data_IF_542379815073
#
_entry.id   IF_542379815073
#
_cell.length_a   1.000
_cell.length_b   1.000
_cell.length_c   1.000
_cell.angle_alpha   90.00
_cell.angle_beta   90.00
_cell.angle_gamma   90.00
#
_symmetry.space_group_name_H-M   'P 1'
#
loop_
_entity.id
_entity.type
_entity.pdbx_description
1 polymer ?
#
# COMPACT_ATOMS: atom_id res chain seq x y z
N UNK A 1 15.23 3.48 15.34
CA UNK A 1 15.11 3.39 14.15
C UNK A 1 16.54 2.38 13.49
N UNK A 2 16.10 1.07 12.84
CA UNK A 2 17.03 0.55 12.62
C UNK A 2 16.85 0.41 10.72
N UNK A 3 17.79 0.89 10.11
CA UNK A 3 17.62 0.63 8.38
C UNK A 3 17.94 -0.94 8.60
N UNK A 4 16.96 -1.67 8.14
CA UNK A 4 17.05 -2.81 7.61
C UNK A 4 17.77 -3.10 6.40
N UNK A 5 17.64 -5.04 5.94
CA UNK A 5 17.91 -5.57 4.38
C UNK A 5 16.61 -5.90 4.43
N UNK A 6 16.22 -6.13 3.17
CA UNK A 6 15.03 -6.44 2.77
C UNK A 6 14.42 -8.04 3.48
N UNK A 7 15.68 -8.87 3.22
CA UNK A 7 15.39 -10.20 3.73
C UNK A 7 15.42 -10.26 5.83
N UNK A 8 16.15 -9.00 6.30
CA UNK A 8 15.24 -8.62 7.79
C UNK A 8 13.91 -8.07 7.51
N UNK A 9 13.49 -7.51 6.94
CA UNK A 9 11.95 -7.33 6.89
C UNK A 9 11.43 -8.14 6.71
N UNK A 10 11.41 -8.78 6.01
CA UNK A 10 10.71 -10.17 5.37
C UNK A 10 10.54 -11.34 6.76
N UNK A 11 11.83 -11.38 7.26
CA UNK A 11 11.74 -12.30 8.48
C UNK A 11 11.14 -11.94 9.51
N UNK A 12 10.62 -10.68 9.73
CA UNK A 12 9.59 -10.17 10.89
C UNK A 12 8.18 -10.91 10.85
N UNK A 13 7.87 -10.99 9.17
CA UNK A 13 6.14 -11.73 9.09
C UNK A 13 6.56 -13.20 9.29
N UNK A 14 5.73 -14.01 10.13
CA UNK A 14 5.46 -14.99 10.61
C UNK A 14 4.77 -15.96 9.69
N UNK A 15 4.79 -17.50 9.63
CA UNK A 15 4.40 -17.94 9.19
C UNK A 15 2.80 -18.06 9.53
N UNK A 16 1.91 -17.64 10.55
CA UNK A 16 0.86 -17.56 11.20
C UNK A 16 1.13 -15.71 11.35
N UNK A 17 0.10 -15.44 10.65
CA UNK A 17 0.23 -13.74 10.64
C UNK A 17 -0.88 -12.91 10.30
N UNK A 18 -1.26 -11.80 10.30
CA UNK A 18 -2.15 -11.12 9.61
C UNK A 18 -1.42 -9.49 9.45
N UNK A 19 -1.61 -8.82 8.04
CA UNK A 19 -0.87 -7.67 7.76
C UNK A 19 -2.05 -7.03 6.81
N UNK A 20 -1.57 -5.72 6.96
CA UNK A 20 -1.98 -4.85 5.87
C UNK A 20 -1.42 -4.28 5.38
N UNK A 21 -2.05 -3.63 3.90
CA UNK A 21 -1.03 -3.05 2.92
C UNK A 21 -1.52 -1.90 2.27
N UNK A 22 -1.36 -0.09 1.74
CA UNK A 22 -2.39 0.52 1.06
C UNK A 22 -2.78 -0.26 0.14
N UNK A 23 -3.60 1.05 -0.53
CA UNK A 23 -4.29 0.75 -1.88
C UNK A 23 -3.13 1.35 -3.14
N UNK A 24 -3.19 0.30 -3.97
CA UNK A 24 -2.49 0.98 -5.00
C UNK A 24 -0.88 1.35 -5.22
N UNK A 25 -0.40 2.55 -5.18
CA UNK A 25 0.95 2.66 -5.07
C UNK A 25 1.64 3.02 -3.81
N UNK A 26 0.70 2.98 -2.82
CA UNK A 26 1.23 2.90 -1.34
C UNK A 26 1.49 1.22 -0.98
N UNK A 27 1.40 0.43 -1.93
CA UNK A 27 1.84 -0.85 -1.41
C UNK A 27 3.50 -0.50 -1.55
N UNK A 28 4.69 -1.60 -0.71
CA UNK A 28 5.88 -1.70 -0.33
C UNK A 28 6.02 -2.88 -1.58
N UNK A 29 6.01 -2.80 -2.58
CA UNK A 29 5.99 -3.58 -3.94
C UNK A 29 7.65 -4.44 -3.84
N UNK A 30 8.85 -4.37 -3.34
CA UNK A 30 9.80 -4.54 -2.95
C UNK A 30 9.87 -5.64 -1.93
N UNK A 31 9.20 -5.66 -1.07
CA UNK A 31 8.71 -5.94 0.07
C UNK A 31 7.93 -7.23 -0.30
N UNK A 32 6.83 -6.90 -1.12
CA UNK A 32 5.73 -7.78 -1.25
C UNK A 32 6.53 -8.59 -2.48
N UNK A 33 6.62 -8.69 -3.37
CA UNK A 33 8.30 -9.58 -4.15
C UNK A 33 8.72 -10.45 -3.51
N UNK A 34 9.85 -9.87 -1.95
CA UNK A 34 10.32 -10.75 -1.57
C UNK A 34 9.76 -11.12 -0.67
N UNK A 35 8.62 -10.84 -0.36
CA UNK A 35 8.06 -12.16 0.31
C UNK A 35 7.15 -13.14 -0.07
N UNK A 36 7.18 -12.91 -1.72
CA UNK A 36 6.85 -13.90 -2.06
C UNK A 36 7.44 -15.21 -2.86
N UNK A 37 8.69 -15.14 -2.47
CA UNK A 37 9.95 -16.20 -2.57
C UNK A 37 9.68 -17.04 -1.15
N UNK A 38 9.08 -16.73 0.05
CA UNK A 38 9.12 -17.80 0.95
C UNK A 38 7.68 -18.87 0.44
N UNK A 39 8.06 -19.78 1.10
CA UNK A 39 7.05 -21.02 1.06
C UNK A 39 6.54 -21.71 2.42
N UNK A 40 7.02 -21.14 3.57
CA UNK A 40 6.50 -21.33 4.98
C UNK A 40 5.27 -20.98 5.77
N UNK A 41 4.44 -20.59 4.88
CA UNK A 41 3.41 -19.87 5.14
C UNK A 41 2.03 -21.03 5.77
N UNK A 42 1.70 -20.66 7.04
CA UNK A 42 0.52 -21.68 6.98
C UNK A 42 -0.67 -20.74 7.25
N UNK A 43 -0.38 -19.73 7.89
CA UNK A 43 -2.38 -19.23 7.93
C UNK A 43 -2.20 -17.38 7.85
N UNK A 44 -1.39 -17.32 6.75
CA UNK A 44 -0.96 -15.06 6.71
C UNK A 44 -2.29 -15.01 5.78
N UNK A 45 -2.90 -13.84 6.69
CA UNK A 45 -4.12 -13.09 6.28
C UNK A 45 -3.70 -11.57 5.80
N UNK A 46 -3.71 -11.53 4.66
CA UNK A 46 -3.54 -9.89 3.81
C UNK A 46 -4.60 -9.10 3.61
N UNK A 47 -4.62 -7.84 4.08
CA UNK A 47 -5.53 -7.01 3.44
C UNK A 47 -5.04 -5.78 3.03
N UNK A 48 -5.86 -5.47 1.87
CA UNK A 48 -5.40 -4.13 0.94
C UNK A 48 -6.29 -3.78 -0.03
N UNK A 49 -6.24 -3.32 -0.87
CA UNK A 49 -6.66 -2.68 -2.28
C UNK A 49 -6.13 -2.55 -3.39
N UNK A 50 -6.14 -2.76 -4.52
CA UNK A 50 -6.24 -2.50 -5.93
C UNK A 50 -4.33 -2.80 -6.07
N UNK A 51 -4.43 -3.56 -6.10
CA UNK A 51 -3.13 -4.19 -6.42
C UNK A 51 -2.17 -3.42 -7.61
N UNK A 52 -1.39 -3.06 -7.61
CA UNK A 52 -0.47 -2.28 -8.84
C UNK A 52 0.01 -3.20 -9.69
N UNK A 53 0.60 -4.46 -9.26
CA UNK A 53 1.02 -5.38 -9.41
C UNK A 53 0.45 -7.14 -9.27
N UNK A 54 1.38 -8.00 -10.12
CA UNK A 54 1.07 -9.47 -9.53
C UNK A 54 2.08 -9.96 -8.40
N UNK A 55 1.82 -9.92 -7.17
CA UNK A 55 2.14 -10.86 -6.37
C UNK A 55 2.54 -11.91 -6.10
N UNK A 56 3.42 -13.04 -6.28
CA UNK A 56 3.86 -14.18 -5.77
C UNK A 56 2.84 -14.49 -4.57
N UNK A 57 3.32 -13.69 -3.38
CA UNK A 57 3.00 -14.29 -2.30
C UNK A 57 1.29 -14.73 -2.42
N UNK A 58 0.16 -14.31 -3.05
CA UNK A 58 -0.87 -14.63 -2.64
C UNK A 58 -1.18 -15.52 -3.84
N UNK A 59 -0.15 -16.64 -4.25
CA UNK A 59 -0.51 -18.10 -5.41
C UNK A 59 0.48 -18.66 -3.91
N UNK A 60 0.62 -18.33 -2.80
CA UNK A 60 1.29 -19.34 -1.72
C UNK A 60 -0.01 -19.93 -1.07
N UNK A 61 0.40 -21.29 -0.95
CA UNK A 61 -0.50 -22.03 0.23
C UNK A 61 -0.71 -21.99 1.64
N UNK A 62 -1.70 -21.24 2.36
CA UNK A 62 -1.72 -20.90 4.14
C UNK A 62 -1.69 -19.36 3.48
N UNK A 63 -1.55 -18.52 2.30
CA UNK A 63 -2.23 -16.89 2.30
C UNK A 63 -3.50 -17.03 1.69
N UNK A 64 -4.14 -15.42 2.60
CA UNK A 64 -5.67 -15.08 2.09
C UNK A 64 -5.52 -13.89 2.29
N UNK A 65 -5.71 -13.65 0.45
CA UNK A 65 -5.91 -11.93 0.50
C UNK A 65 -7.11 -11.56 0.43
N UNK A 66 -7.62 -10.70 0.91
CA UNK A 66 -8.86 -9.46 1.12
C UNK A 66 -8.74 -8.44 0.66
N UNK A 67 -9.42 -8.21 -0.29
CA UNK A 67 -9.73 -6.73 -1.09
C UNK A 67 -10.57 -6.23 -0.77
N UNK A 68 -10.24 -4.81 -0.78
CA UNK A 68 -11.63 -3.91 -0.73
C UNK A 68 -11.68 -3.08 -1.81
N UNK A 69 -10.87 -3.40 -2.80
CA UNK A 69 -11.34 -3.06 -4.60
C UNK A 69 -11.05 -4.30 -5.36
N UNK A 70 -11.64 -4.87 -6.07
CA UNK A 70 -11.37 -5.73 -7.00
C UNK A 70 -11.02 -5.20 -8.33
N UNK A 71 -9.50 -5.23 -8.50
CA UNK A 71 -8.67 -4.37 -9.77
C UNK A 71 -8.36 -5.71 -11.06
N UNK A 72 -8.10 -5.47 -11.73
CA UNK A 72 -7.51 -6.10 -12.50
C UNK A 72 -6.32 -7.59 -12.31
N UNK A 73 -5.84 -6.37 -11.37
CA UNK A 73 -4.54 -8.42 -10.69
C UNK A 73 -5.36 -8.97 -9.83
N UNK A 74 -6.01 -8.58 -9.03
CA UNK A 74 -7.39 -9.22 -8.11
C UNK A 74 -7.65 -10.64 -8.52
N UNK A 75 -8.29 -10.08 -9.79
CA UNK A 75 -9.22 -10.94 -10.76
C UNK A 75 -8.53 -12.10 -11.52
N UNK A 76 -7.54 -11.45 -12.49
CA UNK A 76 -6.25 -12.98 -12.54
C UNK A 76 -5.82 -14.03 -11.54
N UNK A 77 -5.16 -12.94 -10.52
CA UNK A 77 -4.69 -13.98 -9.18
C UNK A 77 -5.55 -14.85 -8.71
N UNK A 78 -7.22 -14.79 -8.78
CA UNK A 78 -8.47 -15.70 -8.37
C UNK A 78 -8.70 -16.27 -9.61
N UNK A 79 -8.68 -15.94 -10.68
CA UNK A 79 -8.85 -16.74 -11.34
C UNK A 79 -7.89 -17.84 -11.80
N UNK A 80 -6.44 -17.74 -11.06
CA UNK A 80 -5.80 -18.20 -11.08
C UNK A 80 -5.69 -19.36 -10.03
N UNK A 81 -6.65 -19.26 -9.45
CA UNK A 81 -6.60 -20.51 -7.72
C UNK A 81 -6.18 -19.67 -6.57
N UNK A 82 -5.87 -18.38 -6.63
CA UNK A 82 -5.24 -17.93 -5.01
C UNK A 82 -6.83 -17.73 -4.30
N UNK A 83 -6.31 -17.45 -3.21
CA UNK A 83 -7.85 -17.01 -2.12
C UNK A 83 -7.56 -15.82 -1.84
N UNK A 84 -8.47 -15.25 -2.64
CA UNK A 84 -8.68 -13.68 -2.96
C UNK A 84 -10.08 -13.85 -2.59
N UNK A 85 -10.48 -13.20 -1.53
CA UNK A 85 -12.11 -12.39 -1.24
C UNK A 85 -12.01 -10.95 -1.56
N UNK A 86 -13.71 -10.58 -1.81
CA UNK A 86 -13.41 -9.25 -1.87
C UNK A 86 -14.19 -9.15 -0.70
N UNK A 87 -13.89 -7.85 -0.24
CA UNK A 87 -14.81 -6.80 1.28
C UNK A 87 -15.21 -5.51 0.34
N UNK A 88 -16.49 -5.70 -0.16
CA UNK A 88 -16.89 -3.91 -0.27
C UNK A 88 -16.68 -3.06 0.63
N UNK A 89 -15.58 -1.54 0.13
CA UNK A 89 -15.42 -0.93 1.35
C UNK A 89 -15.46 0.29 0.09
N UNK A 90 -15.55 1.41 0.20
CA UNK A 90 -15.42 2.79 -0.25
C UNK A 90 -14.02 3.26 0.34
N UNK A 91 -13.56 4.53 0.23
CA UNK A 91 -12.16 4.39 1.03
C UNK A 91 -12.88 5.22 2.28
N UNK A 92 -13.83 5.16 2.76
CA UNK A 92 -14.27 6.03 4.12
C UNK A 92 -14.30 4.95 5.04
N UNK A 93 -14.42 3.69 4.41
CA UNK A 93 -14.89 2.26 5.22
C UNK A 93 -13.21 1.72 5.33
N UNK A 94 -12.11 1.79 4.81
CA UNK A 94 -11.07 1.15 4.72
C UNK A 94 -10.73 1.51 6.34
N UNK A 95 -10.86 2.52 7.01
CA UNK A 95 -9.66 2.64 8.15
C UNK A 95 -10.57 2.35 9.63
N UNK A 96 -11.80 2.04 9.31
CA UNK A 96 -12.71 1.34 10.00
C UNK A 96 -12.78 -0.10 10.02
N UNK A 97 -12.71 -0.38 8.87
CA UNK A 97 -11.87 -2.17 8.81
C UNK A 97 -10.25 -2.26 9.00
N UNK A 98 -9.71 -1.53 8.55
CA UNK A 98 -8.20 -1.93 9.47
C UNK A 98 -8.57 -1.71 11.03
N UNK A 99 -9.04 -0.42 11.87
CA UNK A 99 -9.55 -0.96 13.35
C UNK A 99 -10.17 -1.79 13.78
N UNK A 100 -10.61 -2.48 12.67
CA UNK A 100 -11.71 -4.11 13.29
C UNK A 100 -10.38 -5.20 13.00
N UNK A 101 -9.78 -5.21 12.03
CA UNK A 101 -8.89 -6.31 11.66
C UNK A 101 -7.77 -6.29 12.42
N UNK A 102 -7.39 -5.15 12.95
CA UNK A 102 -6.08 -4.75 13.79
C UNK A 102 -5.04 -5.68 13.62
N UNK A 103 -4.37 -5.57 12.14
CA UNK A 103 -3.60 -6.66 11.29
C UNK A 103 -2.33 -5.87 12.48
N UNK A 104 -1.26 -7.35 12.60
CA UNK A 104 0.06 -7.65 13.54
C UNK A 104 0.64 -6.69 12.68
N UNK A 105 0.87 -6.57 11.17
CA UNK A 105 2.05 -5.74 10.32
C UNK A 105 1.42 -4.72 9.48
N UNK A 106 1.74 -3.40 9.73
CA UNK A 106 1.43 -2.46 8.51
C UNK A 106 2.41 -2.22 7.86
N UNK A 107 2.92 -2.34 6.73
CA UNK A 107 3.40 -2.60 5.30
C UNK A 107 3.47 -1.41 3.91
N UNK A 108 3.75 -0.63 4.14
CA UNK A 108 3.80 0.55 3.45
C UNK A 108 4.83 1.27 2.60
N UNK A 109 5.05 1.98 1.04
CA UNK A 109 5.80 2.79 0.61
C UNK A 109 5.62 3.79 0.70
N UNK A 110 6.63 4.91 0.84
CA UNK A 110 6.78 5.92 0.95
C UNK A 110 8.31 6.53 0.55
N UNK A 111 8.73 8.13 0.39
CA UNK A 111 9.60 8.94 0.38
C UNK A 111 10.97 8.76 1.37
N UNK A 112 12.10 8.81 1.00
CA UNK A 112 12.92 8.90 2.06
C UNK A 112 13.10 9.73 3.25
N UNK A 113 13.59 9.25 4.42
CA UNK A 113 13.27 10.57 5.55
C UNK A 113 14.05 11.50 5.27
N UNK A 114 13.00 12.48 5.92
CA UNK A 114 14.20 14.06 5.64
C UNK A 114 13.57 14.60 6.94
N UNK A 115 14.43 15.37 7.51
CA UNK A 115 14.49 15.79 8.91
C UNK A 115 13.71 14.12 10.04
N UNK A 116 14.24 13.80 10.09
CA UNK A 116 13.51 12.27 10.90
C UNK A 116 12.13 11.89 10.23
N UNK A 117 11.30 12.64 8.93
CA UNK A 117 10.09 12.61 8.98
C UNK A 117 10.03 11.67 7.69
N UNK A 118 9.35 10.56 7.15
CA UNK A 118 9.17 9.77 5.92
C UNK A 118 7.75 9.93 5.48
N UNK A 119 7.73 10.82 4.46
CA UNK A 119 6.00 11.09 3.86
C UNK A 119 5.80 9.36 3.19
N UNK A 120 4.71 9.39 3.43
CA UNK A 120 3.92 8.30 2.82
C UNK A 120 3.66 8.70 1.36
N UNK A 121 4.30 9.28 0.34
CA UNK A 121 4.06 10.36 -0.59
C UNK A 121 2.40 9.90 -1.18
N UNK A 122 2.81 8.53 -2.58
CA UNK A 122 1.45 8.48 -3.41
C UNK A 122 0.23 8.43 -2.69
N UNK A 123 0.37 7.48 -1.23
CA UNK A 123 -0.95 7.37 -0.82
C UNK A 123 -1.12 7.34 0.73
N UNK A 124 -1.86 7.94 1.05
CA UNK A 124 -1.95 8.25 2.70
C UNK A 124 -2.66 7.97 3.17
N UNK A 125 -4.19 8.61 2.40
CA UNK A 125 -5.63 8.31 2.95
C UNK A 125 -6.15 7.63 3.73
N UNK A 126 -6.22 6.15 2.85
CA UNK A 126 -6.87 5.16 3.24
C UNK A 126 -6.15 4.07 4.18
N UNK A 127 -4.88 4.38 5.02
CA UNK A 127 -4.08 3.77 6.31
C UNK A 127 -3.26 4.35 7.30
N UNK A 128 -3.17 5.94 6.98
CA UNK A 128 -2.46 6.77 7.67
C UNK A 128 -2.65 6.52 9.28
N UNK A 129 -3.99 6.68 9.66
CA UNK A 129 -4.23 6.25 10.96
C UNK A 129 -4.27 5.17 11.60
N UNK A 130 -4.37 4.28 10.51
CA UNK A 130 -4.06 2.43 11.17
C UNK A 130 -1.91 2.43 11.05
N UNK A 131 -1.38 2.69 10.53
CA UNK A 131 -0.21 3.20 10.36
C UNK A 131 0.47 3.55 11.66
N UNK A 132 -0.26 4.89 12.42
CA UNK A 132 -0.03 5.48 13.61
C UNK A 132 -0.41 4.52 14.80
N UNK A 133 -1.68 3.81 14.55
CA UNK A 133 -2.25 2.76 15.10
C UNK A 133 -1.06 1.68 15.26
N UNK A 134 -0.79 0.90 14.49
CA UNK A 134 0.49 0.13 14.60
C UNK A 134 1.66 0.46 15.07
N UNK A 135 2.55 1.85 14.63
CA UNK A 135 3.35 2.16 15.35
C UNK A 135 3.51 2.30 17.03
N UNK A 136 2.04 2.58 17.38
CA UNK A 136 1.72 3.25 18.88
C UNK A 136 1.64 1.98 20.21
N UNK A 137 1.79 0.63 19.49
CA UNK A 137 1.39 -0.47 19.74
C UNK A 137 2.82 -1.73 19.53
N UNK A 138 3.43 -1.48 21.01
CA UNK A 138 4.62 -2.56 20.69
C UNK A 138 4.79 -4.00 20.34
N UNK A 139 2.81 -4.73 20.53
CA UNK A 139 3.08 -6.05 19.57
C UNK A 139 2.93 -6.05 18.40
N UNK A 140 2.97 -4.91 17.61
CA UNK A 140 2.36 -4.43 15.98
C UNK A 140 3.85 -4.09 15.50
N UNK A 141 4.14 -4.55 14.42
CA UNK A 141 5.02 -4.17 13.20
C UNK A 141 4.66 -2.83 12.37
N UNK A 142 5.60 -1.70 11.99
CA UNK A 142 5.30 -0.98 10.81
C UNK A 142 6.39 -0.92 10.17
N UNK A 143 6.28 -1.37 9.27
CA UNK A 143 7.52 -1.50 7.66
C UNK A 143 7.23 -0.67 6.83
N UNK A 144 8.39 -0.10 6.64
CA UNK A 144 7.90 1.31 5.33
C UNK A 144 9.09 0.73 4.42
N UNK A 145 9.07 0.47 3.60
CA UNK A 145 9.85 0.78 1.57
C UNK A 145 9.69 1.82 1.79
N UNK A 146 11.01 2.65 1.33
CA UNK A 146 11.28 3.78 0.60
C UNK A 146 12.45 3.94 -0.36
N UNK A 147 12.16 4.70 -1.66
CA UNK A 147 12.90 4.73 -3.08
C UNK A 147 12.92 5.97 -2.89
N UNK A 148 14.17 6.63 -3.31
CA UNK A 148 14.23 8.07 -4.24
C UNK A 148 13.36 8.37 -5.33
N UNK A 149 12.77 7.58 -5.84
CA UNK A 149 12.41 7.81 -7.25
C UNK A 149 10.65 8.49 -6.59
N UNK A 150 10.32 7.93 -5.01
CA UNK A 150 8.78 8.37 -4.72
C UNK A 150 8.82 9.49 -4.26
N UNK A 151 8.14 10.27 -5.12
CA UNK A 151 7.60 11.91 -4.69
C UNK A 151 7.47 12.41 -3.21
N UNK A 152 8.16 13.33 -2.66
CA UNK A 152 8.17 13.52 -1.17
C UNK A 152 6.35 14.28 -1.85
N UNK A 153 5.13 14.18 -0.69
CA UNK A 153 4.12 14.91 -0.44
C UNK A 153 4.20 15.42 1.00
N UNK A 154 2.98 16.40 1.03
CA UNK A 154 1.88 16.90 2.20
C UNK A 154 1.35 16.78 2.19
N UNK A 155 0.56 16.75 3.48
CA UNK A 155 -0.56 17.29 4.08
C UNK A 155 -1.35 18.34 4.74
N UNK A 156 -1.79 18.38 5.62
CA UNK A 156 -2.49 19.75 6.21
C UNK A 156 -2.76 19.02 7.34
N UNK A 157 -1.84 19.97 8.77
CA UNK A 157 -1.58 19.29 9.53
C UNK A 157 -2.41 20.47 10.61
N UNK A 158 -3.06 19.77 11.36
CA UNK A 158 -2.76 18.48 12.41
C UNK A 158 -3.53 17.51 11.49
N UNK A 159 -4.63 17.36 10.99
CA UNK A 159 -5.79 16.85 11.07
C UNK A 159 -5.47 16.07 9.82
N UNK A 160 -4.64 16.18 8.56
CA UNK A 160 -4.75 15.36 7.37
C UNK A 160 -3.03 15.05 7.61
N UNK A 161 -2.84 14.02 8.11
CA UNK A 161 -1.28 13.82 8.69
C UNK A 161 -1.25 12.74 7.02
N UNK A 162 0.58 12.81 6.68
CA UNK A 162 0.82 12.01 5.55
C UNK A 162 1.99 11.52 5.23
N UNK A 163 2.71 11.53 7.06
CA UNK A 163 4.18 10.98 7.15
C UNK A 163 4.30 10.40 8.12
N UNK A 164 5.17 9.68 8.72
CA UNK A 164 5.26 8.85 9.90
C UNK A 164 6.74 9.56 10.22
N UNK A 165 7.17 9.27 11.66
CA UNK A 165 8.43 9.72 12.23
C UNK A 165 9.47 8.30 12.11
N UNK A 166 10.73 8.55 11.95
CA UNK A 166 11.71 7.45 11.87
C UNK A 166 11.79 6.41 12.96
N UNK A 167 11.70 7.09 14.25
CA UNK A 167 11.32 6.19 15.47
C UNK A 167 10.22 5.38 15.69
N UNK A 168 9.04 5.56 14.94
CA UNK A 168 8.02 4.74 14.82
C UNK A 168 7.81 3.73 14.07
N UNK A 169 9.19 3.70 13.01
CA UNK A 169 9.47 2.30 12.10
C UNK A 169 10.17 1.38 12.68
N UNK A 170 9.90 0.15 12.36
CA UNK A 170 10.46 -0.86 13.27
C UNK A 170 11.27 -1.70 12.03
N UNK A 171 11.14 -1.54 10.42
CA UNK A 171 11.96 -2.01 9.79
C UNK A 171 11.81 -1.03 8.60
N UNK A 172 12.95 -0.21 8.29
CA UNK A 172 12.75 0.81 7.43
C UNK A 172 13.90 -0.16 6.00
N UNK A 173 12.97 0.09 4.92
CA UNK A 173 13.78 -0.61 3.39
C UNK A 173 14.14 0.30 2.42
N UNK A 174 15.12 0.17 2.06
CA UNK A 174 15.54 1.15 1.16
C UNK A 174 15.77 0.65 -0.59
N UNK A 175 15.03 0.52 -1.50
CA UNK A 175 14.71 -0.17 -2.95
C UNK A 175 15.35 0.82 -3.83
N UNK A 176 15.36 0.91 -4.96
CA UNK A 176 15.08 1.36 -5.97
C UNK A 176 14.11 1.17 -7.19
N UNK A 177 12.86 1.10 -6.64
CA UNK A 177 11.49 0.64 -7.26
C UNK A 177 11.28 2.48 -7.98
N UNK A 178 10.20 2.26 -9.09
CA UNK A 178 9.70 3.25 -9.53
C UNK A 178 8.30 2.87 -8.91
N UNK A 179 7.96 4.36 -8.70
CA UNK A 179 6.09 4.25 -8.37
C UNK A 179 5.48 3.55 -9.77
N UNK A 180 4.12 3.43 -9.59
CA UNK A 180 3.46 2.56 -10.60
C UNK A 180 3.12 4.01 -11.48
N UNK A 181 3.63 3.89 -12.90
CA UNK A 181 2.98 5.08 -13.94
C UNK A 181 2.73 4.47 -14.72
N UNK A 182 1.49 5.10 -14.68
CA UNK A 182 0.37 4.73 -16.45
C UNK A 182 0.92 5.81 -17.51
N UNK A 183 1.14 4.73 -18.32
CA UNK A 183 1.42 5.59 -19.92
C UNK A 183 0.68 6.67 -20.51
N UNK A 184 1.18 7.31 -20.60
CA UNK A 184 0.27 8.27 -21.58
C UNK A 184 0.22 7.78 -23.04
N UNK A 185 -1.22 7.56 -23.27
CA UNK A 185 -1.76 7.57 -24.44
C UNK A 185 -2.32 8.25 -25.62
N UNK A 186 -2.57 8.95 -26.44
CA UNK A 186 -3.03 9.66 -27.48
C UNK A 186 -4.20 9.58 -27.43
N UNK A 187 -5.07 10.31 -26.73
CA UNK A 187 -6.70 10.72 -26.73
C UNK A 187 -7.25 10.52 -27.86
N UNK A 188 -8.27 9.63 -27.59
CA UNK A 188 -8.88 9.06 -28.84
C UNK A 188 -10.01 10.38 -28.92
N UNK A 189 -10.65 10.06 -30.50
CA UNK A 189 -11.66 11.48 -30.87
C UNK A 189 -12.57 11.49 -29.47
N UNK A 190 -13.31 10.57 -29.19
CA UNK A 190 -14.32 10.24 -28.59
C UNK A 190 -14.22 11.04 -26.99
N UNK A 191 -12.94 10.74 -26.52
CA UNK A 191 -12.43 11.55 -25.39
C UNK A 191 -12.11 13.21 -25.78
N UNK A 192 -11.59 13.02 -26.70
CA UNK A 192 -11.25 14.96 -26.75
C UNK A 192 -12.96 15.43 -27.06
N UNK A 193 -13.73 15.10 -27.60
CA UNK A 193 -14.52 15.70 -27.44
C UNK A 193 -15.69 15.83 -26.27
N UNK A 194 -15.32 14.93 -25.78
CA UNK A 194 -15.69 14.37 -24.31
C UNK A 194 -15.02 15.89 -23.53
N UNK A 195 -14.10 15.88 -23.82
CA UNK A 195 -13.19 17.10 -22.85
C UNK A 195 -13.53 18.32 -23.39
N UNK A 196 -13.86 18.48 -24.58
CA UNK A 196 -14.85 20.01 -25.50
C UNK A 196 -15.93 20.26 -25.03
N UNK A 197 -16.79 19.60 -24.57
CA UNK A 197 -18.21 19.56 -23.88
C UNK A 197 -17.80 19.79 -22.31
N UNK A 198 -17.04 19.04 -21.62
CA UNK A 198 -16.85 19.48 -20.50
C UNK A 198 -16.13 20.54 -20.14
N UNK A 199 -15.36 21.64 -20.69
CA UNK A 199 -14.76 22.65 -20.79
C UNK A 199 -15.71 23.88 -20.66
N UNK A 200 -17.38 23.61 -21.38
CA UNK A 200 -17.97 24.42 -20.95
C UNK A 200 -18.71 24.86 -19.78
N UNK A 201 -18.43 23.65 -18.70
CA UNK A 201 -18.81 23.73 -17.51
C UNK A 201 -17.51 24.53 -16.58
N UNK A 202 -16.33 24.57 -16.96
CA UNK A 202 -15.49 25.13 -16.54
C UNK A 202 -14.95 26.33 -16.68
N UNK A 203 -15.45 27.25 -15.31
CA UNK A 203 -15.14 28.85 -15.50
C UNK A 203 -13.45 29.18 -14.97
N UNK A 204 -13.47 30.31 -15.09
CA UNK A 204 -11.95 31.05 -15.06
C UNK A 204 -12.16 31.29 -13.26
N UNK A 205 -10.83 30.38 -12.72
CA UNK A 205 -10.83 30.68 -11.20
C UNK A 205 -11.29 29.30 -10.75
N UNK A 206 -11.63 28.35 -11.36
CA UNK A 206 -11.96 26.93 -10.97
C UNK A 206 -10.74 26.16 -10.59
#
# INVERSE_FOLDING_TARGET
>A
MATVTLEQAISLVQPTDSMAVPLGPGVPGGFMHALGERNDFVDLHVFGALLPDLYAIFTKPGVHYRSGFFGPAERFLRDSGASIDYVPADFRRFDPILLWLNPRIMATAGAPPVDGWVSLSLHAGASVDEIHRAAADPNRVVIVEVSEKFPRTYGVEPDQMHRIHVDDIDALIYTDREPLNLADTEPSQAEIEIAQFALQFIHSGC
#
